data_IF_522968902877
#
_entry.id   IF_522968902877
#
_cell.length_a   1.000
_cell.length_b   1.000
_cell.length_c   1.000
_cell.angle_alpha   90.00
_cell.angle_beta   90.00
_cell.angle_gamma   90.00
#
_symmetry.space_group_name_H-M   'P 1'
#
loop_
_entity.id
_entity.type
_entity.pdbx_description
1 polymer ?
#
# COMPACT_ATOMS: atom_id res chain seq x y z
N UNK A 1 -19.03 -26.88 18.18
CA UNK A 1 -20.16 -25.71 17.87
C UNK A 1 -20.01 -25.27 18.71
N UNK A 2 -19.62 -23.67 18.95
CA UNK A 2 -20.07 -22.53 19.90
C UNK A 2 -21.72 -22.37 20.21
N UNK A 3 -21.53 -22.26 20.97
CA UNK A 3 -22.95 -21.36 21.66
C UNK A 3 -22.31 -19.70 21.94
N UNK A 4 -23.22 -19.36 21.22
CA UNK A 4 -23.89 -18.66 21.33
C UNK A 4 -22.88 -16.70 21.48
N UNK A 5 -22.14 -16.47 20.22
CA UNK A 5 -22.21 -15.06 19.86
C UNK A 5 -23.69 -14.89 19.37
N UNK A 6 -24.10 -13.46 19.41
CA UNK A 6 -25.12 -13.02 18.84
C UNK A 6 -25.12 -12.71 17.53
N UNK A 7 -25.73 -12.57 16.64
CA UNK A 7 -25.93 -12.69 15.30
C UNK A 7 -25.11 -11.30 14.76
N UNK A 8 -25.04 -10.13 15.51
CA UNK A 8 -24.12 -9.30 15.29
C UNK A 8 -22.74 -9.65 15.69
N UNK A 9 -22.42 -10.15 16.52
CA UNK A 9 -20.78 -10.34 17.09
C UNK A 9 -20.30 -11.58 16.09
N UNK A 10 -20.95 -12.28 15.79
CA UNK A 10 -20.79 -13.17 14.31
C UNK A 10 -20.56 -12.11 13.07
N UNK A 11 -21.16 -11.45 12.68
CA UNK A 11 -21.22 -10.86 11.70
C UNK A 11 -19.57 -9.25 11.96
N UNK A 12 -19.78 -9.00 12.94
CA UNK A 12 -18.47 -8.66 13.10
C UNK A 12 -17.21 -9.21 13.31
N UNK A 13 -17.16 -10.80 13.68
CA UNK A 13 -16.11 -11.88 13.54
C UNK A 13 -15.62 -11.72 11.59
N UNK A 14 -17.02 -12.66 10.69
CA UNK A 14 -16.74 -12.74 9.65
C UNK A 14 -16.59 -11.69 8.74
N UNK A 15 -16.78 -9.78 9.14
CA UNK A 15 -15.82 -8.65 8.23
C UNK A 15 -14.61 -8.72 8.71
N UNK A 16 -14.12 -8.98 10.25
CA UNK A 16 -13.23 -8.91 11.00
C UNK A 16 -11.66 -10.31 9.87
N UNK A 17 -12.34 -11.19 9.90
CA UNK A 17 -11.57 -12.35 8.96
C UNK A 17 -11.28 -11.83 7.80
N UNK A 18 -12.27 -10.82 7.23
CA UNK A 18 -11.60 -10.62 5.56
C UNK A 18 -10.17 -9.88 5.43
N UNK A 19 -9.98 -9.31 6.58
CA UNK A 19 -8.60 -7.77 7.06
C UNK A 19 -7.26 -9.18 6.16
N UNK A 20 -6.11 -8.53 6.20
CA UNK A 20 -5.20 -9.33 5.48
C UNK A 20 -4.12 -9.63 7.04
N UNK A 21 -3.96 -10.41 7.38
CA UNK A 21 -3.26 -10.96 8.35
C UNK A 21 -4.17 -11.11 9.76
N UNK A 22 -5.70 -11.14 9.26
CA UNK A 22 -6.65 -11.42 10.38
C UNK A 22 -7.44 -12.75 9.88
N UNK A 23 -6.68 -13.89 10.58
CA UNK A 23 -7.66 -15.04 10.33
C UNK A 23 -8.51 -15.61 11.22
N UNK A 24 -9.53 -16.62 11.18
CA UNK A 24 -10.99 -16.67 11.93
C UNK A 24 -10.64 -16.82 13.24
N UNK A 25 -9.70 -17.22 13.88
CA UNK A 25 -9.27 -17.11 15.35
C UNK A 25 -9.19 -16.01 15.74
N UNK A 26 -8.12 -14.96 15.28
CA UNK A 26 -7.32 -13.71 15.58
C UNK A 26 -8.52 -12.68 15.32
N UNK A 27 -9.23 -13.00 14.35
CA UNK A 27 -10.58 -11.98 13.97
C UNK A 27 -11.66 -12.35 15.73
N UNK A 28 -12.21 -13.50 15.38
CA UNK A 28 -12.34 -13.69 17.25
C UNK A 28 -12.11 -12.79 18.17
N UNK A 29 -10.54 -13.12 18.70
CA UNK A 29 -10.35 -12.60 19.89
C UNK A 29 -10.37 -11.24 19.65
N UNK A 30 -10.11 -10.13 18.18
CA UNK A 30 -10.47 -9.12 17.78
C UNK A 30 -11.37 -8.69 18.39
N UNK A 31 -12.73 -8.82 17.93
CA UNK A 31 -14.25 -8.83 18.04
C UNK A 31 -14.46 -8.56 20.06
N UNK A 32 -13.68 -10.08 20.07
CA UNK A 32 -14.34 -9.53 21.64
C UNK A 32 -13.35 -8.58 22.74
N UNK A 33 -12.21 -8.37 22.59
CA UNK A 33 -11.63 -7.59 22.92
C UNK A 33 -11.87 -6.28 22.59
N UNK A 34 -12.46 -5.69 21.45
CA UNK A 34 -12.97 -4.40 20.66
C UNK A 34 -14.57 -4.15 21.80
N UNK A 35 -14.88 -5.27 21.90
CA UNK A 35 -16.85 -5.34 22.81
C UNK A 35 -16.30 -4.89 23.97
N UNK A 36 -15.27 -5.26 24.63
CA UNK A 36 -14.80 -5.34 25.72
C UNK A 36 -14.59 -3.88 26.35
N UNK A 37 -13.85 -3.04 25.29
CA UNK A 37 -13.27 -1.94 25.30
C UNK A 37 -14.48 -0.97 24.32
N UNK A 38 -15.77 -1.11 24.69
CA UNK A 38 -16.60 -0.28 23.33
C UNK A 38 -16.38 0.72 23.15
N UNK A 39 -16.33 2.05 24.65
CA UNK A 39 -15.99 3.54 24.88
C UNK A 39 -15.11 3.90 24.04
N UNK A 40 -13.89 3.17 24.83
CA UNK A 40 -12.75 3.39 24.60
C UNK A 40 -11.94 3.18 23.36
N UNK A 41 -12.39 2.14 22.38
CA UNK A 41 -11.88 2.02 21.23
C UNK A 41 -12.44 1.10 20.20
N UNK A 42 -13.81 0.16 19.93
CA UNK A 42 -14.91 0.09 19.53
C UNK A 42 -15.81 1.53 18.57
N UNK A 43 -16.35 2.55 19.54
CA UNK A 43 -16.74 3.37 18.76
C UNK A 43 -15.87 4.30 18.38
N UNK A 44 -14.52 4.92 18.77
CA UNK A 44 -13.88 5.73 18.26
C UNK A 44 -13.04 5.03 16.66
N UNK A 45 -12.96 3.63 16.59
CA UNK A 45 -12.71 2.57 15.83
C UNK A 45 -13.60 3.00 14.67
N UNK A 46 -14.98 2.76 14.94
CA UNK A 46 -16.02 2.83 14.03
C UNK A 46 -16.17 3.98 13.26
N UNK A 47 -16.05 5.23 14.33
CA UNK A 47 -15.94 6.82 13.52
C UNK A 47 -14.68 6.92 12.92
N UNK A 48 -13.72 6.32 12.74
CA UNK A 48 -12.42 6.87 12.37
C UNK A 48 -12.80 5.76 10.52
N UNK A 49 -12.99 4.84 10.72
CA UNK A 49 -13.17 4.34 9.58
C UNK A 49 -14.52 4.98 8.69
N UNK A 50 -15.44 4.96 9.37
CA UNK A 50 -16.57 5.71 8.40
C UNK A 50 -16.51 7.04 7.95
N UNK A 51 -15.47 7.81 8.70
CA UNK A 51 -14.83 9.10 8.48
C UNK A 51 -13.83 9.15 6.76
N UNK A 52 -12.99 7.78 6.85
CA UNK A 52 -12.02 7.47 6.22
C UNK A 52 -12.91 7.10 5.11
N UNK A 53 -13.79 6.33 5.23
CA UNK A 53 -14.72 6.02 3.70
C UNK A 53 -15.43 7.15 3.08
N UNK A 54 -15.74 8.33 3.91
CA UNK A 54 -16.63 9.49 3.56
C UNK A 54 -15.53 10.60 2.91
N UNK A 55 -14.40 10.49 3.35
CA UNK A 55 -13.03 11.67 3.00
C UNK A 55 -12.02 11.11 2.08
N UNK A 56 -12.01 10.25 2.30
CA UNK A 56 -10.91 9.63 1.61
C UNK A 56 -11.47 9.22 0.18
N UNK A 57 -10.82 10.24 -0.88
CA UNK A 57 -10.61 9.98 -2.48
C UNK A 57 -9.44 9.43 -3.07
N UNK A 58 -9.69 9.43 -4.20
CA UNK A 58 -8.78 9.16 -5.38
C UNK A 58 -8.09 10.25 -5.74
N UNK A 59 -7.10 11.07 -5.74
CA UNK A 59 -6.05 11.83 -6.34
C UNK A 59 -6.44 12.32 -7.71
N UNK A 60 -7.14 13.18 -8.33
CA UNK A 60 -7.02 13.15 -10.07
C UNK A 60 -6.30 13.70 -10.62
N UNK A 61 -4.79 13.90 -10.18
CA UNK A 61 -3.49 13.81 -10.66
C UNK A 61 -2.53 12.43 -10.28
N UNK A 62 -2.67 12.31 -9.55
CA UNK A 62 -1.82 10.98 -9.40
C UNK A 62 -2.35 10.10 -8.74
N UNK A 63 -3.73 9.74 -8.49
CA UNK A 63 -4.43 8.24 -7.91
C UNK A 63 -4.34 8.18 -6.65
N UNK A 64 -3.13 8.64 -5.75
CA UNK A 64 -3.34 8.86 -4.52
C UNK A 64 -4.23 8.70 -3.61
N UNK A 65 -4.12 7.88 -2.96
CA UNK A 65 -5.30 7.96 -1.49
C UNK A 65 -5.30 9.60 -0.68
N UNK A 66 -6.01 10.32 -0.31
CA UNK A 66 -5.78 11.70 0.22
C UNK A 66 -7.44 12.03 0.53
N UNK A 67 -7.31 12.69 1.69
CA UNK A 67 -8.74 13.24 2.25
C UNK A 67 -8.75 15.00 1.33
N UNK A 68 -7.70 15.18 0.05
CA UNK A 68 -7.62 16.76 -0.13
C UNK A 68 -7.74 16.36 -1.84
N UNK A 69 -8.43 17.16 -2.78
CA UNK A 69 -7.86 16.63 -3.97
C UNK A 69 -8.27 17.96 -4.68
N UNK A 70 -6.55 18.17 -4.98
CA UNK A 70 -5.27 17.32 -5.31
C UNK A 70 -4.51 16.87 -3.59
N UNK A 71 -3.86 16.07 -4.05
CA UNK A 71 -3.26 15.77 -3.03
C UNK A 71 -2.06 16.84 -2.22
N UNK A 72 -1.68 16.62 -0.86
CA UNK A 72 -0.66 17.78 -0.84
C UNK A 72 0.62 17.96 -1.68
N UNK A 73 0.84 16.49 -1.79
CA UNK A 73 2.34 16.42 -2.82
C UNK A 73 2.13 16.53 -4.26
N UNK A 74 0.33 16.58 -5.12
CA UNK A 74 0.31 17.62 -5.99
C UNK A 74 0.31 18.78 -6.09
N UNK A 75 -0.85 19.59 -4.65
CA UNK A 75 -1.01 20.51 -5.17
C UNK A 75 0.19 21.83 -4.45
N UNK A 76 1.38 21.10 -3.68
CA UNK A 76 2.75 21.62 -3.80
C UNK A 76 3.29 22.70 -4.47
N UNK A 77 3.48 23.61 -4.86
CA UNK A 77 3.99 24.56 -5.60
C UNK A 77 5.65 24.14 -5.39
N UNK A 78 6.09 23.93 -4.24
CA UNK A 78 7.70 23.88 -4.29
C UNK A 78 8.06 22.62 -4.61
N UNK A 79 7.20 21.27 -5.31
CA UNK A 79 7.60 20.71 -6.10
C UNK A 79 8.51 20.90 -7.47
N UNK A 80 9.15 19.74 -7.82
CA UNK A 80 9.31 20.07 -9.04
C UNK A 80 8.35 19.26 -9.72
N UNK A 81 7.74 20.19 -10.90
CA UNK A 81 6.70 19.41 -11.61
C UNK A 81 7.11 18.65 -13.09
N UNK A 82 8.53 18.67 -13.48
CA UNK A 82 9.16 18.30 -15.05
C UNK A 82 9.70 16.51 -14.42
N UNK A 83 9.39 16.54 -13.05
CA UNK A 83 9.64 14.73 -12.83
C UNK A 83 8.47 14.28 -11.85
N UNK A 84 8.23 13.08 -12.59
CA UNK A 84 7.20 12.31 -12.45
C UNK A 84 8.05 10.71 -11.69
N UNK A 85 7.20 10.39 -10.41
CA UNK A 85 7.73 8.67 -9.52
C UNK A 85 6.33 7.94 -10.17
N UNK A 86 6.88 7.46 -10.94
CA UNK A 86 5.63 6.11 -10.97
C UNK A 86 5.74 5.36 -10.37
N UNK A 87 4.68 4.89 -9.12
CA UNK A 87 4.80 4.04 -7.90
C UNK A 87 3.82 3.10 -8.28
N UNK A 88 4.21 1.38 -7.91
CA UNK A 88 3.03 0.04 -7.89
C UNK A 88 3.23 -0.70 -6.50
N UNK A 89 2.11 -0.89 -5.99
CA UNK A 89 2.49 -2.56 -5.14
C UNK A 89 2.42 -4.10 -6.14
N UNK A 90 3.23 -4.12 -5.45
CA UNK A 90 3.65 -6.00 -6.14
C UNK A 90 4.26 -5.73 -7.81
N UNK A 91 5.14 -6.92 -7.97
CA UNK A 91 5.13 -7.01 -9.18
C UNK A 91 5.86 -5.57 -10.07
N UNK A 92 6.29 -4.94 -9.87
CA UNK A 92 6.52 -3.16 -10.77
C UNK A 92 7.13 -3.45 -11.74
N UNK A 93 8.15 -4.41 -11.38
CA UNK A 93 8.96 -4.77 -13.08
C UNK A 93 8.61 -4.63 -14.24
N UNK A 94 7.57 -5.59 -14.66
CA UNK A 94 6.90 -6.07 -15.45
C UNK A 94 6.27 -4.11 -15.67
N UNK A 95 5.21 -3.67 -15.11
CA UNK A 95 4.52 -2.93 -15.34
C UNK A 95 5.51 -1.82 -15.91
N UNK A 96 6.80 -1.16 -14.90
CA UNK A 96 7.77 -0.08 -14.94
C UNK A 96 8.31 -0.65 -16.77
N UNK A 97 8.88 -1.90 -17.21
CA UNK A 97 8.49 -1.92 -18.41
C UNK A 97 7.75 -1.47 -19.88
N UNK A 98 6.21 -2.43 -19.29
CA UNK A 98 5.31 -1.56 -19.95
C UNK A 98 5.56 -0.49 -21.04
N UNK A 99 4.85 0.43 -18.87
CA UNK A 99 5.11 1.52 -19.21
C UNK A 99 6.09 2.67 -19.86
N UNK A 100 7.35 2.25 -19.58
CA UNK A 100 7.97 2.94 -20.64
C UNK A 100 7.91 2.40 -22.08
N UNK A 101 8.29 1.30 -22.49
CA UNK A 101 7.44 0.56 -24.08
C UNK A 101 6.40 1.51 -24.50
N UNK A 102 5.30 2.06 -23.86
CA UNK A 102 4.36 2.70 -24.12
C UNK A 102 4.33 4.34 -24.16
N UNK A 103 5.49 4.66 -23.57
CA UNK A 103 6.52 6.09 -23.43
C UNK A 103 6.95 6.42 -24.23
N UNK A 104 7.68 5.41 -25.17
CA UNK A 104 8.49 6.23 -25.96
C UNK A 104 8.34 5.85 -27.19
N UNK A 105 7.55 5.64 -27.96
CA UNK A 105 6.76 5.85 -29.53
C UNK A 105 6.07 7.05 -29.18
N UNK A 106 5.99 7.77 -28.46
CA UNK A 106 5.14 9.27 -27.66
C UNK A 106 6.35 10.65 -28.93
N UNK A 107 7.16 10.41 -28.52
CA UNK A 107 8.96 10.88 -28.87
C UNK A 107 8.48 12.19 -28.71
N UNK A 108 8.60 12.92 -26.85
CA UNK A 108 8.04 13.87 -26.58
C UNK A 108 9.24 14.49 -25.76
N UNK A 109 9.87 13.75 -26.19
CA UNK A 109 11.75 14.59 -25.37
C UNK A 109 11.62 13.82 -23.88
N UNK A 110 10.73 13.05 -23.36
CA UNK A 110 10.88 12.54 -21.64
C UNK A 110 11.62 11.54 -21.72
N UNK A 111 12.94 11.97 -20.54
CA UNK A 111 13.75 10.75 -20.25
C UNK A 111 13.18 9.58 -19.12
N UNK A 112 13.34 8.37 -19.74
CA UNK A 112 13.16 7.47 -18.81
C UNK A 112 13.75 7.09 -18.22
N UNK A 113 13.82 7.10 -16.53
CA UNK A 113 15.12 6.48 -15.81
C UNK A 113 14.32 5.42 -14.65
N UNK A 114 15.04 4.25 -14.14
CA UNK A 114 14.37 3.34 -13.05
C UNK A 114 15.34 3.41 -11.72
N UNK A 115 15.19 3.36 -10.86
CA UNK A 115 15.59 3.03 -9.54
C UNK A 115 16.96 2.14 -9.66
N UNK A 116 17.77 2.42 -9.25
CA UNK A 116 18.70 1.04 -8.67
C UNK A 116 17.97 0.18 -8.37
N UNK A 117 18.66 -1.11 -8.54
CA UNK A 117 18.34 -2.34 -7.84
C UNK A 117 19.76 -3.31 -7.98
N UNK A 118 19.98 -3.49 -6.58
CA UNK A 118 21.27 -4.42 -6.28
C UNK A 118 21.48 -4.68 -4.32
N UNK A 119 22.36 -4.79 -4.12
CA UNK A 119 23.16 -5.33 -2.96
C UNK A 119 21.99 -3.84 -1.92
N UNK A 120 21.06 -4.24 -1.03
CA UNK A 120 20.77 -2.96 0.16
C UNK A 120 22.08 -2.42 0.78
N UNK A 121 22.08 -1.27 1.51
CA UNK A 121 22.99 -0.50 2.25
C UNK A 121 23.08 -1.33 3.20
N UNK A 122 24.25 -2.06 3.96
CA UNK A 122 24.03 -2.94 5.06
C UNK A 122 23.86 -3.98 5.22
N UNK A 123 23.54 -5.08 4.17
CA UNK A 123 23.19 -6.19 3.54
C UNK A 123 24.48 -6.83 3.51
N UNK A 124 25.17 -7.85 4.35
CA UNK A 124 25.93 -8.84 4.41
C UNK A 124 26.12 -9.58 2.76
N UNK A 125 26.22 -10.18 2.02
CA UNK A 125 26.54 -10.46 1.15
C UNK A 125 26.53 -11.97 1.17
N UNK A 126 26.34 -12.76 2.54
CA UNK A 126 26.29 -14.29 3.07
C UNK A 126 25.50 -14.69 3.42
N UNK A 127 24.06 -13.29 3.20
CA UNK A 127 22.53 -13.57 3.76
C UNK A 127 21.47 -12.95 2.31
N UNK A 128 22.40 -13.02 1.51
CA UNK A 128 21.51 -12.23 0.10
C UNK A 128 21.30 -13.88 -0.75
N UNK A 129 20.15 -13.81 -1.71
CA UNK A 129 19.59 -14.65 -2.42
C UNK A 129 21.24 -14.67 -3.55
N UNK A 130 20.87 -15.63 -4.69
CA UNK A 130 22.15 -15.50 -5.81
C UNK A 130 21.81 -14.50 -6.61
N UNK A 131 19.68 -14.52 -6.57
CA UNK A 131 19.24 -13.52 -8.18
C UNK A 131 19.53 -12.28 -7.53
N UNK A 132 19.42 -11.70 -6.41
CA UNK A 132 20.04 -10.36 -5.94
C UNK A 132 21.44 -9.79 -5.93
N UNK A 133 22.25 -10.99 -5.99
CA UNK A 133 23.86 -11.01 -5.92
C UNK A 133 24.08 -11.01 -7.61
N UNK A 134 23.61 -11.82 -8.43
CA UNK A 134 24.06 -11.85 -10.14
C UNK A 134 23.62 -10.57 -10.34
N UNK A 135 22.56 -10.15 -10.02
CA UNK A 135 21.86 -8.64 -10.67
C UNK A 135 22.71 -7.43 -10.60
N UNK A 136 22.91 -7.86 -9.04
CA UNK A 136 23.37 -6.55 -8.85
C UNK A 136 25.52 -6.50 -9.50
N UNK A 137 25.72 -7.84 -9.84
CA UNK A 137 26.68 -7.81 -10.43
C UNK A 137 26.82 -7.54 -11.91
N UNK A 138 25.56 -7.85 -12.54
CA UNK A 138 25.38 -7.49 -13.74
C UNK A 138 25.05 -6.01 -14.05
N UNK A 139 24.25 -5.23 -13.41
CA UNK A 139 24.30 -4.19 -13.57
C UNK A 139 25.59 -3.04 -13.12
N UNK A 140 26.66 -3.20 -12.36
CA UNK A 140 27.57 -2.40 -11.39
C UNK A 140 28.36 -1.43 -12.84
N UNK A 141 27.79 -0.34 -12.07
CA UNK A 141 28.66 0.84 -13.16
C UNK A 141 29.99 1.08 -12.40
#
# INVERSE_FOLDING_TARGET
>A
MAIGAGPEIERLMALLSKLPGLGPRSARRAALALLKRREQLLIPLTNAMQDAADKVESCRICGALSTQNPCATCADPARDKTMICVVEEDSALTTAHYVADRLRPLNNGVEITYLARGVPVGGELDWLDDGTISHAFKQRR
#
